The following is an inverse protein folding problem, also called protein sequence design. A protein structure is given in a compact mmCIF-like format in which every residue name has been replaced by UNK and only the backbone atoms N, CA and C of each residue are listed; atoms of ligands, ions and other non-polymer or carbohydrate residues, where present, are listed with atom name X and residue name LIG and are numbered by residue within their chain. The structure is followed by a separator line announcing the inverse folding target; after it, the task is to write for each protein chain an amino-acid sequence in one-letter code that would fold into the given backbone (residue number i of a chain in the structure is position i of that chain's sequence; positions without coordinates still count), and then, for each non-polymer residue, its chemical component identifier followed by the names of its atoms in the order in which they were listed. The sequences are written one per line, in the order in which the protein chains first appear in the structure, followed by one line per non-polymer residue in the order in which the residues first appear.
data_IF_006353199886
#
_entry.id   IF_006353199886
#
_cell.length_a   1.000
_cell.length_b   1.000
_cell.length_c   1.000
_cell.angle_alpha   90.00
_cell.angle_beta   90.00
_cell.angle_gamma   90.00
#
_symmetry.space_group_name_H-M   'P 1'
#
loop_
_entity.id
_entity.type
_entity.pdbx_description
1 polymer ?
#
# COMPACT_ATOMS: atom_id res chain seq x y z
N UNK A 1 -14.36 8.18 2.34
CA UNK A 1 -14.68 7.20 1.42
C UNK A 1 -16.19 6.67 0.57
N UNK A 2 -16.42 7.34 -0.05
CA UNK A 2 -18.03 6.93 -0.63
C UNK A 2 -18.30 5.59 -1.25
N UNK A 3 -17.10 4.87 -1.72
CA UNK A 3 -17.37 3.52 -1.88
C UNK A 3 -15.66 3.04 -1.62
N UNK A 4 -15.59 1.67 -1.10
CA UNK A 4 -14.24 0.92 -0.72
C UNK A 4 -13.84 0.63 -2.18
N UNK A 5 -14.48 0.21 -3.44
CA UNK A 5 -13.76 0.48 -4.85
C UNK A 5 -12.35 1.79 -5.11
N UNK A 6 -13.80 2.76 -4.59
CA UNK A 6 -12.60 3.73 -4.48
C UNK A 6 -11.69 3.85 -3.64
N UNK A 7 -11.52 3.47 -2.55
CA UNK A 7 -10.82 3.67 -1.15
C UNK A 7 -9.47 2.40 -1.70
N UNK A 8 -10.06 1.42 -2.48
CA UNK A 8 -9.15 0.39 -2.71
C UNK A 8 -7.70 0.85 -3.97
N UNK A 9 -8.86 1.74 -5.01
CA UNK A 9 -8.02 2.79 -6.21
C UNK A 9 -7.18 3.38 -5.28
N UNK A 10 -7.43 4.78 -4.47
CA UNK A 10 -7.13 5.34 -4.08
C UNK A 10 -6.06 5.08 -3.12
N UNK A 11 -5.55 4.06 -2.23
CA UNK A 11 -4.84 3.30 -1.72
C UNK A 11 -3.40 2.71 -2.43
N UNK A 12 -3.89 1.99 -3.22
CA UNK A 12 -3.12 1.66 -4.91
C UNK A 12 -2.13 3.07 -5.39
N UNK A 13 -3.28 3.81 -5.93
CA UNK A 13 -2.75 5.05 -6.59
C UNK A 13 -1.89 6.18 -5.49
N UNK A 14 -1.70 5.91 -4.49
CA UNK A 14 -0.88 6.38 -3.53
C UNK A 14 0.57 6.12 -3.67
N UNK A 15 0.82 4.48 -3.72
CA UNK A 15 2.07 3.69 -3.80
C UNK A 15 2.32 4.15 -5.40
N UNK A 16 1.65 4.22 -6.51
CA UNK A 16 2.16 4.34 -7.88
C UNK A 16 1.79 5.96 -8.21
N UNK A 17 2.00 7.11 -7.25
CA UNK A 17 1.65 8.29 -7.34
C UNK A 17 3.47 9.35 -7.70
N UNK A 18 4.68 8.26 -7.79
CA UNK A 18 5.62 8.88 -8.18
C UNK A 18 6.02 10.07 -7.30
N UNK A 19 5.40 11.13 -7.32
CA UNK A 19 5.86 12.50 -6.42
C UNK A 19 5.52 12.50 -4.77
N UNK A 20 5.38 11.51 -4.62
CA UNK A 20 5.26 11.56 -2.73
C UNK A 20 5.32 10.28 -1.86
N UNK A 21 6.95 10.11 -1.67
CA UNK A 21 7.06 9.02 -0.88
C UNK A 21 6.42 8.59 0.00
N UNK A 22 5.72 7.04 0.29
CA UNK A 22 4.82 6.94 1.72
C UNK A 22 6.32 6.56 2.76
N UNK A 23 6.18 7.34 4.21
CA UNK A 23 7.13 6.82 5.35
C UNK A 23 6.31 6.47 5.96
N UNK A 24 6.73 5.31 6.56
CA UNK A 24 6.04 4.83 7.31
C UNK A 24 6.57 4.11 9.06
N UNK A 25 6.97 5.24 9.99
CA UNK A 25 8.13 5.52 10.95
C UNK A 25 9.49 5.28 10.20
N UNK A 26 10.09 3.98 10.14
CA UNK A 26 11.78 4.03 9.92
C UNK A 26 11.69 3.27 8.08
N UNK A 27 10.10 2.83 7.62
CA UNK A 27 10.26 2.18 6.49
C UNK A 27 9.81 2.55 5.42
N UNK A 28 10.05 2.67 4.19
CA UNK A 28 9.27 3.26 2.82
C UNK A 28 8.02 2.49 2.36
N UNK A 29 7.25 3.12 1.83
CA UNK A 29 6.09 2.23 0.84
C UNK A 29 6.67 3.24 -0.36
N UNK A 30 6.68 2.02 -1.45
CA UNK A 30 7.13 2.49 -2.83
C UNK A 30 6.63 1.76 -3.90
N UNK A 31 6.62 1.55 -5.22
CA UNK A 31 6.13 1.19 -6.19
C UNK A 31 7.56 -0.26 -6.62
N UNK A 32 8.80 0.46 -6.27
CA UNK A 32 10.05 0.05 -6.90
C UNK A 32 10.06 -1.46 -6.16
N UNK A 33 9.32 -1.18 -4.42
CA UNK A 33 9.32 -2.26 -3.34
C UNK A 33 8.40 -3.80 -4.42
N UNK A 34 7.32 -2.86 -4.49
CA UNK A 34 6.51 -4.08 -5.30
C UNK A 34 6.85 -4.57 -6.85
N UNK A 35 7.75 -3.70 -7.61
CA UNK A 35 7.93 -4.63 -8.69
C UNK A 35 8.54 -5.39 -8.35
N UNK A 36 9.61 -5.30 -7.48
CA UNK A 36 10.50 -6.21 -6.97
C UNK A 36 10.17 -7.82 -6.42
N UNK A 37 9.09 -7.00 -5.91
CA UNK A 37 8.40 -8.69 -5.62
C UNK A 37 7.72 -9.00 -6.61
N UNK A 38 7.36 -8.58 -7.32
CA UNK A 38 7.01 -9.13 -8.55
C UNK A 38 7.70 -9.90 -9.65
N UNK A 39 9.02 -9.29 -9.43
CA UNK A 39 9.93 -10.37 -10.04
C UNK A 39 10.68 -11.46 -9.83
N UNK A 40 10.59 -11.75 -8.33
CA UNK A 40 10.96 -12.93 -7.75
C UNK A 40 10.09 -14.20 -8.14
N UNK A 41 10.58 -15.31 -8.24
CA UNK A 41 10.25 -16.54 -8.98
C UNK A 41 9.62 -17.25 -8.23
N UNK A 42 9.27 -16.82 -6.49
CA UNK A 42 7.74 -17.58 -6.01
C UNK A 42 6.88 -15.62 -6.01
N UNK A 43 6.57 -15.20 -6.68
CA UNK A 43 5.95 -14.27 -5.96
C UNK A 43 4.60 -14.65 -6.97
N UNK A 44 3.63 -14.38 -5.94
CA UNK A 44 1.92 -14.57 -6.30
C UNK A 44 1.62 -13.11 -6.88
N UNK A 45 2.17 -12.32 -7.34
CA UNK A 45 2.00 -11.12 -7.75
C UNK A 45 2.08 -11.01 -9.45
N UNK A 46 1.20 -11.08 -10.32
CA UNK A 46 1.54 -11.03 -11.86
C UNK A 46 1.96 -9.77 -12.29
N UNK A 47 3.28 -9.81 -13.13
CA UNK A 47 4.11 -9.12 -13.43
C UNK A 47 2.97 -7.76 -14.47
N UNK A 48 1.74 -8.46 -15.16
CA UNK A 48 1.08 -7.81 -16.08
C UNK A 48 0.13 -6.92 -15.09
N UNK A 49 0.05 -6.91 -13.96
CA UNK A 49 -0.90 -6.46 -12.91
C UNK A 49 -0.44 -5.32 -12.22
N UNK A 50 0.86 -5.78 -12.28
CA UNK A 50 2.33 -4.63 -11.42
C UNK A 50 2.93 -3.45 -12.44
N UNK A 51 3.26 -4.00 -13.97
CA UNK A 51 3.51 -3.87 -15.10
C UNK A 51 2.62 -2.69 -15.54
N UNK A 52 2.76 -1.42 -15.45
CA UNK A 52 2.00 -0.03 -16.39
C UNK A 52 3.32 0.42 -16.83
N UNK A 53 3.03 0.45 -18.34
CA UNK A 53 4.31 0.55 -19.36
C UNK A 53 4.75 2.36 -18.74
N UNK A 54 4.18 3.32 -18.67
CA UNK A 54 4.33 4.83 -18.33
C UNK A 54 5.26 5.28 -17.36
N UNK A 55 5.76 3.90 -15.64
CA UNK A 55 5.96 3.94 -14.78
C UNK A 55 7.17 3.82 -14.30
N UNK A 56 7.31 2.58 -15.52
CA UNK A 56 9.03 1.73 -15.81
C UNK A 56 10.23 3.16 -15.91
N UNK A 57 9.67 3.73 -16.83
CA UNK A 57 10.60 5.03 -17.34
C UNK A 57 11.09 5.75 -16.19
N UNK A 58 10.09 6.13 -15.48
CA UNK A 58 10.50 7.29 -14.40
C UNK A 58 11.32 6.22 -13.37
N UNK A 59 11.17 4.87 -13.15
CA UNK A 59 11.52 4.12 -12.04
C UNK A 59 12.93 3.59 -12.28
N UNK A 60 13.00 3.04 -13.50
CA UNK A 60 14.65 3.00 -14.31
C UNK A 60 15.90 4.34 -14.31
N UNK A 61 15.06 5.17 -14.25
CA UNK A 61 15.98 6.38 -14.16
C UNK A 61 16.09 6.89 -12.41
N UNK A 62 16.05 5.81 -11.47
CA UNK A 62 16.16 6.05 -9.75
C UNK A 62 17.09 5.50 -9.64
N UNK A 63 18.63 4.74 -9.77
CA UNK A 63 19.73 4.29 -9.11
C UNK A 63 19.00 3.35 -7.98
N UNK A 64 19.36 2.09 -8.69
CA UNK A 64 18.70 0.35 -7.64
C UNK A 64 19.56 0.99 -5.98
N UNK A 65 19.18 1.84 -5.32
CA UNK A 65 19.21 1.36 -3.87
C UNK A 65 17.95 0.98 -3.18
N UNK A 66 19.50 -0.26 -2.95
CA UNK A 66 18.32 -1.59 -2.39
C UNK A 66 17.64 -0.97 -0.72
N UNK A 67 16.27 -0.46 -0.49
CA UNK A 67 16.02 0.01 0.72
C UNK A 67 16.34 -1.58 1.46
N UNK A 68 16.32 -1.70 2.45
CA UNK A 68 16.07 -3.13 3.12
C UNK A 68 14.91 -2.86 4.26
N UNK A 69 14.27 -1.79 3.83
CA UNK A 69 13.30 -1.62 5.16
C UNK A 69 11.66 -2.38 4.55
N UNK A 70 11.52 -3.09 3.99
CA UNK A 70 10.23 -3.79 3.16
C UNK A 70 9.10 -3.74 4.33
N UNK A 71 9.33 -3.57 5.79
CA UNK A 71 8.67 -2.83 6.79
C UNK A 71 7.29 -1.86 6.68
N UNK A 72 8.02 -0.84 5.87
CA UNK A 72 6.67 0.11 5.63
C UNK A 72 5.97 -0.06 4.45
N UNK A 73 6.16 -0.69 3.19
CA UNK A 73 5.43 -1.16 2.33
C UNK A 73 4.36 -2.60 2.73
N UNK A 74 4.69 -3.85 3.98
CA UNK A 74 4.29 -4.10 4.50
C UNK A 74 2.76 -4.01 5.51
N UNK A 75 3.14 -2.92 6.37
CA UNK A 75 2.35 -2.21 6.86
C UNK A 75 1.45 -1.19 6.17
N UNK A 76 1.71 -0.79 5.22
CA UNK A 76 0.76 0.19 4.13
C UNK A 76 -0.07 -0.50 3.79
N UNK A 77 0.06 -1.92 3.02
CA UNK A 77 -0.32 -3.24 2.29
C UNK A 77 -1.32 -3.68 2.91
N UNK A 78 -1.38 -4.11 4.94
CA UNK A 78 -2.26 -4.32 5.71
C UNK A 78 -3.22 -3.73 6.27
N UNK A 79 -2.55 -2.52 6.36
CA UNK A 79 -3.74 -1.38 7.23
C UNK A 79 -5.14 -1.10 5.98
N UNK A 80 -4.71 -0.87 4.98
CA UNK A 80 -5.40 -0.26 4.06
C UNK A 80 -5.96 -1.67 3.62
N UNK A 81 -5.24 -3.06 3.12
CA UNK A 81 -5.86 -3.86 2.71
C UNK A 81 -6.92 -4.57 3.80
N UNK A 82 -6.78 -4.55 4.82
CA UNK A 82 -8.00 -5.22 5.90
C UNK A 82 -8.90 -4.11 5.98
N UNK A 83 -8.89 -2.76 5.89
CA UNK A 83 -10.11 -1.56 5.65
C UNK A 83 -10.96 -2.19 4.94
N UNK A 84 -10.49 -2.30 3.56
CA UNK A 84 -11.03 -2.57 2.33
C UNK A 84 -11.57 -3.96 2.55
N UNK A 85 -10.85 -5.02 2.83
CA UNK A 85 -11.73 -6.11 3.62
C UNK A 85 -12.83 -6.62 4.59
N UNK A 86 -12.55 -5.87 5.41
CA UNK A 86 -13.56 -5.10 6.42
C UNK A 86 -14.74 -4.57 5.59
N UNK A 87 -14.52 -4.00 4.96
CA UNK A 87 -16.02 -3.28 4.11
C UNK A 87 -16.22 -4.13 3.29
N UNK A 88 -16.01 -5.20 2.26
CA UNK A 88 -16.29 -6.24 1.16
C UNK A 88 -16.85 -7.08 1.88
N UNK A 89 -16.39 -8.06 2.72
CA UNK A 89 -16.20 -9.14 3.58
C UNK A 89 -17.81 -9.11 4.25
N UNK A 90 -18.35 -10.44 3.17
CA UNK A 90 -19.80 -10.54 3.73
C UNK A 90 -19.33 -11.63 5.53
N UNK A 91 -18.60 -12.30 5.51
CA UNK A 91 -18.00 -13.01 6.12
C UNK A 91 -17.85 -12.95 8.04
N UNK A 92 -16.91 -11.77 8.05
CA UNK A 92 -16.44 -10.57 9.10
C UNK A 92 -17.66 -10.15 9.69
N UNK A 93 -17.81 -10.06 11.24
CA UNK A 93 -18.53 -10.00 11.93
C UNK A 93 -18.77 -8.33 11.98
N UNK A 94 -19.99 -7.72 12.33
CA UNK A 94 -19.72 -6.06 12.62
C UNK A 94 -18.84 -5.47 13.59
N UNK A 95 -18.70 -6.09 15.01
CA UNK A 95 -18.13 -5.85 15.68
C UNK A 95 -16.39 -6.11 14.99
N UNK A 96 -15.81 -6.69 14.24
CA UNK A 96 -14.47 -6.79 13.93
C UNK A 96 -14.40 -5.65 12.91
N UNK A 97 -15.33 -5.72 11.82
CA UNK A 97 -15.59 -4.44 10.75
C UNK A 97 -15.33 -3.59 11.73
N UNK A 98 -16.10 -2.77 12.49
CA UNK A 98 -15.91 -1.59 13.28
C UNK A 98 -14.49 -1.37 13.55
N UNK A 99 -13.65 -2.60 14.98
CA UNK A 99 -12.61 -2.62 15.17
C UNK A 99 -11.45 -2.48 13.98
N UNK A 100 -11.43 -3.10 13.23
CA UNK A 100 -10.90 -3.15 12.08
C UNK A 100 -10.57 -1.75 11.57
N UNK A 101 -11.90 -0.76 10.93
CA UNK A 101 -12.37 0.71 10.79
C UNK A 101 -11.22 1.62 11.78
N UNK A 102 -12.12 1.03 12.82
CA UNK A 102 -11.40 2.40 14.22
C UNK A 102 -10.16 1.87 13.91
N UNK A 103 -9.28 1.14 13.81
CA UNK A 103 -7.45 1.01 13.97
C UNK A 103 -7.00 1.55 12.62
N UNK A 104 -7.58 1.32 11.49
CA UNK A 104 -6.93 2.03 10.66
C UNK A 104 -7.05 3.77 10.71
N UNK A 105 -8.36 4.10 11.57
CA UNK A 105 -8.27 5.40 11.21
C UNK A 105 -7.45 6.37 12.29
N UNK A 106 -6.97 5.13 13.50
CA UNK A 106 -6.07 5.81 14.35
C UNK A 106 -4.99 5.80 13.61
N UNK A 107 -4.41 4.93 13.12
CA UNK A 107 -3.65 4.76 12.79
C UNK A 107 -2.81 5.71 11.97
N UNK A 108 -3.71 5.69 10.82
CA UNK A 108 -4.21 6.89 9.62
C UNK A 108 -3.83 7.99 10.34
N UNK A 109 -4.40 8.74 11.11
CA UNK A 109 -4.40 9.68 12.40
C UNK A 109 -3.01 10.25 12.69
N UNK A 110 -2.28 9.32 13.60
CA UNK A 110 -1.59 9.49 14.07
C UNK A 110 -0.14 9.19 12.97
N UNK A 111 0.16 8.72 11.53
CA UNK A 111 0.33 8.61 10.76
C UNK A 111 0.31 10.18 10.07
N UNK A 112 -0.63 11.04 9.74
CA UNK A 112 -0.66 11.97 9.92
C UNK A 112 0.09 13.42 10.45
N UNK A 113 -0.07 12.76 11.83
CA UNK A 113 0.38 13.69 12.47
C UNK A 113 2.03 13.19 12.74
N UNK A 114 2.57 12.64 12.07
CA UNK A 114 3.50 12.03 12.56
C UNK A 114 4.92 13.00 10.84
N UNK A 115 3.47 13.44 9.95
CA UNK A 115 4.44 13.31 8.74
C UNK A 115 4.16 14.73 8.54
N UNK A 116 2.97 15.49 9.14
CA UNK A 116 2.76 17.57 9.34
C UNK A 116 3.84 17.51 10.30
#
# INVERSE_FOLDING_TARGET
VQDAKHGKKSGRNALFSGARLLTLGTGTAKYDQILTLSKMSDSVLYMRDVENTDWLEQVYDQNDSQDPNKHGLFIYLFVIGELINAYQNRTISHKERCRIAILTYFFLYMWNNHIE
#
